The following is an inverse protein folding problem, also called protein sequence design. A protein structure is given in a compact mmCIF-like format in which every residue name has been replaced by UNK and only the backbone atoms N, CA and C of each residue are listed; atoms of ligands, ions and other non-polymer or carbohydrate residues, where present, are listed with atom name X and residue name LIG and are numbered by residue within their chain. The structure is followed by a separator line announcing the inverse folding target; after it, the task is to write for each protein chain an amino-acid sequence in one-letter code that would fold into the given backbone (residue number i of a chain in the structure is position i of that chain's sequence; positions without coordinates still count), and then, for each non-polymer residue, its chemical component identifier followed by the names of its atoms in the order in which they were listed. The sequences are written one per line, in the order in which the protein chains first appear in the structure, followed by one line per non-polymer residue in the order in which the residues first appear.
data_IF_125918594493
#
_entry.id   IF_125918594493
#
_cell.length_a   1.000
_cell.length_b   1.000
_cell.length_c   1.000
_cell.angle_alpha   90.00
_cell.angle_beta   90.00
_cell.angle_gamma   90.00
#
_symmetry.space_group_name_H-M   'P 1'
#
loop_
_entity.id
_entity.type
_entity.pdbx_description
1 polymer ?
#
# COMPACT_ATOMS: atom_id res chain seq x y z
N UNK A 1 55.56 28.99 -6.94
CA UNK A 1 54.70 27.44 -7.58
C UNK A 1 53.80 27.59 -6.68
N UNK A 2 52.37 27.42 -7.45
CA UNK A 2 51.10 27.38 -6.35
C UNK A 2 50.59 25.99 -7.16
N UNK A 3 51.04 24.66 -6.44
CA UNK A 3 50.45 23.32 -6.93
C UNK A 3 50.51 22.76 -5.32
N UNK A 4 49.20 23.24 -4.88
CA UNK A 4 48.87 22.80 -3.65
C UNK A 4 47.59 21.75 -4.14
N UNK A 5 47.09 20.65 -4.00
CA UNK A 5 45.99 19.38 -4.53
C UNK A 5 45.31 20.20 -3.16
N UNK A 6 44.33 20.78 -4.13
CA UNK A 6 42.81 21.09 -2.87
C UNK A 6 41.94 20.04 -2.62
N UNK A 7 42.01 19.82 -1.09
CA UNK A 7 40.90 18.94 -0.98
C UNK A 7 39.71 19.02 -1.86
N UNK A 8 39.07 17.86 -2.80
CA UNK A 8 38.12 17.89 -3.14
C UNK A 8 36.68 17.26 -2.15
N UNK A 9 36.23 17.64 -1.86
CA UNK A 9 34.79 17.41 -0.80
C UNK A 9 33.76 17.19 -1.67
N UNK A 10 33.11 15.58 -1.73
CA UNK A 10 31.60 15.27 -2.20
C UNK A 10 30.64 15.80 -1.39
N UNK A 11 29.95 16.24 -1.94
CA UNK A 11 28.63 16.97 -0.77
C UNK A 11 27.44 16.25 -1.88
N UNK A 12 26.83 15.03 -0.84
CA UNK A 12 25.50 14.64 -1.58
C UNK A 12 24.45 15.54 -0.77
N UNK A 13 22.95 14.98 -2.04
CA UNK A 13 21.94 16.20 -1.26
C UNK A 13 20.71 14.84 -1.25
N UNK A 14 21.11 13.79 -0.40
CA UNK A 14 20.47 12.77 -0.38
C UNK A 14 20.61 11.88 1.02
N UNK A 15 19.78 10.98 0.89
CA UNK A 15 19.90 9.65 2.47
C UNK A 15 19.78 8.62 1.59
N UNK A 16 20.59 7.55 1.69
CA UNK A 16 20.03 6.08 0.94
C UNK A 16 21.42 5.90 0.59
N UNK A 17 21.51 4.50 0.07
CA UNK A 17 22.62 3.71 -0.35
C UNK A 17 23.07 4.45 -1.23
N UNK A 18 24.43 4.49 -1.82
CA UNK A 18 25.49 4.91 -3.02
C UNK A 18 27.16 4.06 -3.03
N UNK A 19 27.22 3.80 -4.19
CA UNK A 19 28.46 3.38 -4.26
C UNK A 19 29.67 3.82 -4.48
N UNK A 20 30.42 4.33 -3.24
CA UNK A 20 31.57 4.73 -2.56
C UNK A 20 32.93 4.28 -2.48
N UNK A 21 33.70 4.36 -3.50
CA UNK A 21 34.91 3.32 -3.78
C UNK A 21 34.91 1.73 -4.36
N UNK A 22 33.57 1.90 -5.01
CA UNK A 22 33.03 0.47 -5.46
C UNK A 22 32.58 -0.80 -4.18
N UNK A 23 32.50 0.18 -3.07
CA UNK A 23 31.21 -0.42 -2.02
C UNK A 23 29.83 0.17 -1.59
N UNK A 24 29.34 -0.80 -1.03
CA UNK A 24 27.97 -0.13 -0.99
C UNK A 24 28.12 0.87 0.57
N UNK A 25 28.04 2.17 0.90
CA UNK A 25 27.60 2.83 1.85
C UNK A 25 26.32 4.05 1.62
N UNK A 26 25.50 3.76 3.08
CA UNK A 26 25.05 4.31 3.45
C UNK A 26 24.89 5.48 3.58
N UNK A 27 24.63 6.65 2.68
CA UNK A 27 24.96 7.81 3.45
C UNK A 27 23.65 8.31 3.91
N UNK A 28 23.99 9.08 5.13
CA UNK A 28 23.03 10.14 5.87
C UNK A 28 23.58 11.54 6.69
N UNK A 29 22.64 12.17 6.47
CA UNK A 29 23.35 13.44 7.81
C UNK A 29 23.96 12.79 9.16
N UNK A 30 24.55 12.88 9.81
CA UNK A 30 25.31 12.63 10.87
C UNK A 30 26.71 11.58 11.09
N UNK A 31 25.99 10.45 10.32
CA UNK A 31 27.13 8.98 10.01
C UNK A 31 26.93 8.43 8.54
N UNK A 32 27.48 7.91 8.22
CA UNK A 32 27.65 7.03 6.78
C UNK A 32 28.72 5.99 7.54
N UNK A 33 27.15 4.71 7.14
CA UNK A 33 28.19 3.49 7.37
C UNK A 33 28.44 2.81 6.13
N UNK A 34 29.05 1.84 5.84
CA UNK A 34 29.38 0.59 4.52
C UNK A 34 29.53 -0.62 5.56
N UNK A 35 29.56 -1.71 4.60
CA UNK A 35 30.40 -3.08 5.60
C UNK A 35 30.85 -3.21 7.11
N UNK A 36 32.14 -2.02 6.77
CA UNK A 36 33.35 -1.89 7.61
C UNK A 36 32.72 -1.53 8.92
N UNK A 37 31.89 -1.08 9.03
CA UNK A 37 31.35 -0.09 9.97
C UNK A 37 30.93 1.46 9.40
N UNK A 38 31.20 2.29 10.12
CA UNK A 38 31.25 3.75 10.41
C UNK A 38 32.08 4.50 9.51
N UNK A 39 31.97 5.33 8.55
CA UNK A 39 32.92 5.71 7.70
C UNK A 39 34.18 6.97 8.96
N UNK A 40 35.63 6.73 9.16
CA UNK A 40 36.38 7.54 9.55
C UNK A 40 36.26 9.12 8.67
N UNK A 41 36.07 9.22 7.49
CA UNK A 41 35.95 10.24 6.71
C UNK A 41 34.98 10.02 5.57
N UNK A 42 33.76 10.24 6.27
CA UNK A 42 32.25 10.16 5.50
C UNK A 42 32.28 11.72 4.97
N UNK A 43 31.34 11.44 3.35
CA UNK A 43 31.02 12.49 2.48
C UNK A 43 29.99 13.10 3.50
N UNK A 44 30.24 14.81 2.82
CA UNK A 44 29.19 15.50 3.34
C UNK A 44 27.91 15.49 2.90
N UNK A 45 26.83 15.52 3.62
CA UNK A 45 25.14 15.34 3.29
C UNK A 45 24.40 16.44 4.11
N UNK A 46 23.88 17.08 2.72
CA UNK A 46 23.12 18.46 2.99
C UNK A 46 21.87 18.26 2.45
N UNK A 47 20.96 18.14 3.69
CA UNK A 47 19.15 17.83 3.23
C UNK A 47 18.92 19.37 2.73
N UNK A 48 17.53 19.24 2.88
CA UNK A 48 16.39 20.52 2.92
C UNK A 48 16.43 20.91 4.21
N UNK A 49 16.63 22.02 4.87
CA UNK A 49 16.32 22.23 6.09
C UNK A 49 14.79 21.83 6.43
N UNK A 50 13.95 21.58 6.00
CA UNK A 50 12.70 20.96 6.21
C UNK A 50 12.78 19.29 6.86
N UNK A 51 14.27 19.11 6.39
CA UNK A 51 14.41 17.44 6.86
C UNK A 51 15.32 17.54 7.28
N UNK A 52 16.02 18.65 8.34
CA UNK A 52 17.00 18.48 9.55
C UNK A 52 17.13 17.64 10.42
N UNK A 53 15.74 16.96 10.75
CA UNK A 53 15.66 15.94 11.37
C UNK A 53 16.09 14.28 11.18
N UNK A 54 16.08 14.36 9.97
CA UNK A 54 16.71 13.39 9.22
C UNK A 54 18.62 13.08 9.99
N UNK A 55 18.88 11.96 10.18
CA UNK A 55 20.04 11.78 10.72
C UNK A 55 20.34 10.23 11.28
N UNK A 56 21.39 9.89 10.79
CA UNK A 56 22.03 8.46 11.58
C UNK A 56 22.92 8.97 12.94
N UNK A 57 22.73 8.35 13.72
CA UNK A 57 23.78 8.26 15.02
C UNK A 57 24.40 7.21 15.30
N UNK A 58 25.65 7.32 15.61
CA UNK A 58 26.77 5.99 16.03
C UNK A 58 26.09 5.91 17.75
N UNK A 59 25.99 4.96 17.89
CA UNK A 59 25.25 4.43 19.33
C UNK A 59 25.74 3.07 19.68
N UNK A 60 25.79 2.54 21.21
CA UNK A 60 26.38 1.41 21.58
C UNK A 60 25.03 0.45 21.07
N UNK A 61 25.33 -0.78 21.09
CA UNK A 61 24.36 -2.13 20.29
C UNK A 61 23.28 -1.94 21.46
N UNK A 62 23.64 -1.97 22.65
CA UNK A 62 22.85 -2.64 23.64
C UNK A 62 21.77 -1.23 24.05
N UNK A 63 21.79 -0.12 24.08
CA UNK A 63 20.99 0.77 23.93
C UNK A 63 19.66 1.02 22.40
N UNK A 64 20.58 0.84 21.79
CA UNK A 64 19.79 0.20 20.55
C UNK A 64 18.75 -0.67 20.27
N UNK A 65 19.64 -1.81 21.00
CA UNK A 65 18.27 -2.95 21.09
C UNK A 65 17.66 -2.62 21.93
N UNK A 66 18.17 -2.18 23.19
CA UNK A 66 16.88 -1.49 24.27
C UNK A 66 16.28 -0.68 23.40
N UNK A 67 15.91 0.34 23.03
CA UNK A 67 15.14 1.46 21.94
C UNK A 67 14.23 0.80 21.14
N UNK A 68 14.55 -0.52 20.50
CA UNK A 68 14.09 -1.22 19.57
C UNK A 68 12.97 -2.55 20.59
N UNK A 69 13.36 -2.75 21.38
CA UNK A 69 12.58 -3.31 22.16
C UNK A 69 11.75 -2.88 22.58
N UNK A 70 11.82 -1.42 23.46
CA UNK A 70 10.68 -0.44 24.09
C UNK A 70 10.16 0.04 23.10
N UNK A 71 10.36 0.27 22.00
CA UNK A 71 9.41 0.71 21.21
C UNK A 71 8.02 -0.35 20.88
N UNK A 72 8.35 -2.06 20.81
CA UNK A 72 7.58 -2.79 20.11
C UNK A 72 6.23 -2.70 20.89
N UNK A 73 6.42 -3.12 22.08
CA UNK A 73 4.75 -2.97 23.07
C UNK A 73 3.74 -2.14 22.68
N UNK A 74 4.80 -0.59 21.72
CA UNK A 74 3.33 0.81 21.74
C UNK A 74 2.81 0.12 20.79
N UNK A 75 3.07 -0.40 19.83
CA UNK A 75 2.07 -1.14 18.73
C UNK A 75 1.09 -1.73 18.91
N UNK A 76 -0.08 -1.76 18.57
CA UNK A 76 -1.09 -3.19 18.29
C UNK A 76 -0.01 -4.25 18.03
N UNK A 77 -0.56 -5.65 18.78
CA UNK A 77 0.20 -6.96 18.37
C UNK A 77 0.05 -7.55 17.33
N UNK A 78 -0.92 -7.58 16.78
CA UNK A 78 -1.26 -7.42 15.37
C UNK A 78 -0.76 -6.51 14.14
N UNK A 79 -0.36 -5.64 14.31
CA UNK A 79 0.37 -4.60 13.57
C UNK A 79 1.81 -4.44 13.42
N UNK A 80 2.50 -5.02 14.95
CA UNK A 80 3.66 -4.70 15.37
C UNK A 80 4.70 -5.03 14.06
N UNK A 81 4.80 -6.30 13.96
CA UNK A 81 5.41 -7.06 12.90
C UNK A 81 5.71 -6.29 11.42
N UNK A 82 4.57 -5.69 11.14
CA UNK A 82 4.88 -5.47 9.77
C UNK A 82 4.50 -4.05 9.84
N UNK A 83 4.65 -3.01 11.19
CA UNK A 83 5.19 -1.81 11.25
C UNK A 83 6.63 -1.98 11.25
N UNK A 84 7.51 -2.82 11.97
CA UNK A 84 8.69 -2.94 12.32
C UNK A 84 9.37 -3.48 10.61
N UNK A 85 8.92 -4.35 10.19
CA UNK A 85 9.34 -4.47 8.80
C UNK A 85 9.28 -3.68 7.78
N UNK A 86 8.28 -2.59 7.85
CA UNK A 86 7.97 -1.62 7.09
C UNK A 86 9.20 -0.11 7.30
N UNK A 87 9.19 -0.47 8.84
CA UNK A 87 10.33 0.73 8.96
C UNK A 87 11.80 0.70 8.57
N UNK A 88 12.06 -0.89 8.42
CA UNK A 88 13.20 -1.03 7.96
C UNK A 88 13.67 -1.77 6.38
N UNK A 89 12.11 -1.48 5.71
CA UNK A 89 12.16 -1.86 4.37
C UNK A 89 13.07 -0.91 3.57
N UNK A 90 13.04 0.25 3.74
CA UNK A 90 14.12 1.20 3.03
C UNK A 90 15.71 0.75 2.89
N UNK A 91 15.97 -0.12 3.83
CA UNK A 91 17.44 -0.21 4.09
C UNK A 91 17.53 -1.56 2.65
N UNK A 92 16.51 -2.39 2.63
CA UNK A 92 16.55 -3.44 1.68
C UNK A 92 15.59 -3.71 -0.01
N UNK A 93 14.86 -2.61 0.21
CA UNK A 93 14.19 -2.18 -1.17
C UNK A 93 14.75 -2.35 -2.26
N UNK A 94 15.80 -1.80 -2.72
CA UNK A 94 16.17 -1.43 -3.95
C UNK A 94 17.05 -2.64 -4.08
N UNK A 95 17.52 -3.50 -3.16
CA UNK A 95 17.90 -5.06 -3.09
C UNK A 95 17.03 -6.22 -3.18
N UNK A 96 15.69 -6.06 -3.70
CA UNK A 96 14.73 -6.60 -4.10
C UNK A 96 14.39 -6.72 -5.29
N UNK A 97 13.89 -8.02 -6.37
CA UNK A 97 13.82 -8.07 -7.55
C UNK A 97 12.63 -7.15 -8.15
N UNK A 98 12.88 -6.68 -9.38
CA UNK A 98 12.38 -5.64 -9.94
C UNK A 98 10.74 -5.57 -9.89
N UNK A 99 10.17 -7.04 -9.56
CA UNK A 99 8.73 -7.48 -9.57
C UNK A 99 7.91 -7.05 -7.89
N UNK A 100 8.91 -6.67 -7.40
CA UNK A 100 8.72 -6.85 -5.84
C UNK A 100 7.90 -5.32 -5.98
N UNK A 101 6.64 -5.05 -5.28
CA UNK A 101 6.81 -3.84 -4.93
C UNK A 101 7.31 -2.95 -4.00
N UNK A 102 6.93 -1.21 -4.21
CA UNK A 102 7.11 -0.57 -3.15
C UNK A 102 6.18 -0.03 -2.43
N UNK A 103 5.48 -0.92 -1.47
CA UNK A 103 4.43 -0.60 -0.72
C UNK A 103 4.53 0.59 -0.11
N UNK A 104 3.60 1.53 0.16
CA UNK A 104 3.33 2.63 1.28
C UNK A 104 2.25 2.06 2.22
N UNK A 105 2.33 2.36 3.42
CA UNK A 105 1.64 2.33 5.03
C UNK A 105 0.83 3.33 4.88
N UNK A 106 -0.73 3.34 5.08
CA UNK A 106 -1.64 4.36 6.20
C UNK A 106 -2.29 3.61 7.12
N UNK A 107 -1.83 4.65 8.51
CA UNK A 107 -2.01 4.37 9.67
C UNK A 107 -3.65 5.20 9.66
N UNK A 108 -4.34 4.31 9.51
CA UNK A 108 -5.81 5.05 9.76
C UNK A 108 -6.49 4.89 11.32
N UNK A 109 -7.32 5.48 11.66
CA UNK A 109 -7.96 5.09 13.30
C UNK A 109 -8.35 6.53 13.53
N UNK A 110 -9.57 6.72 14.94
CA UNK A 110 -10.30 8.11 15.02
C UNK A 110 -9.06 8.61 15.39
N UNK A 111 -9.54 10.23 16.08
CA UNK A 111 -8.72 10.78 16.72
C UNK A 111 -8.80 10.53 18.14
N UNK A 112 -7.02 10.38 18.39
CA UNK A 112 -6.71 9.79 19.79
C UNK A 112 -6.14 8.55 19.99
N UNK A 113 -6.62 8.22 18.77
CA UNK A 113 -6.08 6.13 18.64
C UNK A 113 -4.03 6.59 18.82
N UNK A 114 -3.62 7.45 18.39
CA UNK A 114 -1.38 7.48 18.56
C UNK A 114 -1.03 7.09 17.32
N UNK A 115 -1.93 7.29 16.21
CA UNK A 115 -1.30 6.94 15.11
C UNK A 115 -0.02 7.95 14.69
N UNK A 116 0.31 9.18 14.94
CA UNK A 116 1.13 9.73 15.02
C UNK A 116 2.42 9.65 15.66
N UNK A 117 1.84 9.24 16.73
CA UNK A 117 3.20 8.55 17.58
C UNK A 117 3.38 7.29 17.42
N UNK A 118 2.63 6.15 16.75
CA UNK A 118 3.72 5.49 16.27
C UNK A 118 4.24 5.48 14.95
N UNK A 119 3.82 6.61 14.35
CA UNK A 119 4.53 7.11 12.99
C UNK A 119 6.00 7.89 13.09
N UNK A 120 6.09 8.60 14.26
CA UNK A 120 7.02 9.21 14.85
C UNK A 120 8.01 8.29 15.34
N UNK A 121 7.74 7.46 16.39
CA UNK A 121 8.57 6.03 16.52
C UNK A 121 9.53 5.23 15.41
N UNK A 122 8.42 4.97 14.48
CA UNK A 122 9.22 4.40 12.94
C UNK A 122 9.95 5.35 12.48
N UNK A 123 9.43 6.35 12.02
CA UNK A 123 10.41 7.47 11.93
C UNK A 123 11.72 7.89 12.41
N UNK A 124 11.91 7.34 13.55
CA UNK A 124 13.04 7.87 14.67
C UNK A 124 14.20 6.46 14.27
N UNK A 125 14.14 5.65 13.45
CA UNK A 125 14.70 4.76 12.96
C UNK A 125 15.77 5.34 11.71
N UNK A 126 15.18 7.02 11.39
CA UNK A 126 15.96 7.69 10.64
C UNK A 126 16.36 9.33 10.90
N UNK A 127 16.09 9.12 12.60
CA UNK A 127 16.63 10.98 13.05
C UNK A 127 15.50 11.02 13.81
N UNK A 128 15.65 12.15 14.04
CA UNK A 128 14.78 12.99 15.77
C UNK A 128 13.27 12.92 15.51
N UNK A 129 12.45 12.25 15.46
CA UNK A 129 10.89 12.90 15.49
C UNK A 129 10.08 12.37 16.81
N UNK A 130 8.72 13.67 16.98
CA UNK A 130 7.93 13.53 17.73
C UNK A 130 6.62 13.28 17.01
N UNK A 131 5.40 13.28 17.76
CA UNK A 131 4.32 13.13 17.00
C UNK A 131 4.16 14.99 16.19
N UNK A 132 4.64 15.75 16.71
CA UNK A 132 4.23 17.23 16.41
C UNK A 132 4.95 17.34 15.51
N UNK A 133 6.36 16.50 14.72
CA UNK A 133 7.29 17.43 14.20
C UNK A 133 7.11 16.21 12.25
N UNK A 134 6.25 16.05 11.85
CA UNK A 134 5.95 15.16 11.04
C UNK A 134 7.31 16.04 9.72
N UNK A 135 8.25 15.35 8.80
CA UNK A 135 8.74 15.94 7.98
C UNK A 135 7.80 17.34 6.65
N UNK A 136 6.72 16.30 6.54
CA UNK A 136 5.68 16.60 5.74
C UNK A 136 4.36 16.67 6.09
N UNK A 137 3.14 16.90 5.69
CA UNK A 137 1.88 16.72 5.80
C UNK A 137 1.06 16.53 4.57
N UNK A 138 -0.11 16.06 4.42
CA UNK A 138 -1.21 16.51 3.07
C UNK A 138 -1.64 17.72 3.02
N UNK A 139 -1.43 18.35 4.27
CA UNK A 139 -2.15 19.96 3.75
C UNK A 139 -1.22 20.65 2.47
N UNK A 140 0.24 20.10 2.65
CA UNK A 140 0.63 20.46 1.22
C UNK A 140 0.44 20.17 0.04
N UNK A 141 0.92 20.89 -0.81
CA UNK A 141 1.11 20.52 -1.89
C UNK A 141 1.78 18.97 -2.37
N UNK A 142 0.94 18.26 -3.29
CA UNK A 142 1.40 16.89 -3.99
C UNK A 142 3.01 17.26 -4.28
N UNK A 143 3.31 18.57 -5.19
CA UNK A 143 4.64 18.36 -5.42
C UNK A 143 5.37 18.90 -4.34
N UNK A 144 4.88 19.70 -3.22
CA UNK A 144 5.70 19.90 -2.30
C UNK A 144 6.37 18.30 -1.81
N UNK A 145 5.41 17.46 -1.29
CA UNK A 145 5.49 16.52 -0.96
C UNK A 145 6.04 15.42 -1.48
N UNK A 146 6.28 15.40 -2.94
CA UNK A 146 7.15 14.80 -3.77
C UNK A 146 8.57 15.49 -3.67
N UNK A 147 8.77 17.09 -3.72
CA UNK A 147 10.33 17.10 -3.95
C UNK A 147 10.91 16.79 -2.32
N UNK A 148 9.86 16.71 -1.49
CA UNK A 148 10.57 16.44 -0.09
C UNK A 148 10.97 15.33 -0.03
N UNK A 149 10.48 13.94 -0.47
CA UNK A 149 10.44 12.55 -0.44
C UNK A 149 11.38 12.56 -1.30
N UNK A 150 12.15 13.28 -2.26
CA UNK A 150 12.87 13.15 -3.28
C UNK A 150 14.57 12.66 -2.69
N UNK A 151 14.69 13.80 -1.85
CA UNK A 151 16.39 13.04 -1.18
C UNK A 151 16.40 12.37 -0.14
N UNK A 152 14.73 11.32 -0.08
CA UNK A 152 15.10 10.07 0.81
C UNK A 152 15.22 9.36 0.04
N UNK A 153 16.13 8.24 -0.47
CA UNK A 153 16.39 7.46 -1.07
C UNK A 153 15.95 6.11 -0.88
N UNK A 154 16.13 5.70 0.29
CA UNK A 154 16.52 4.57 0.82
C UNK A 154 16.11 4.69 2.71
N UNK A 155 15.02 6.10 2.68
CA UNK A 155 14.51 6.34 4.26
C UNK A 155 13.19 6.38 4.24
N UNK A 156 12.60 5.75 5.71
CA UNK A 156 11.15 6.46 5.83
C UNK A 156 10.94 7.83 5.61
N UNK A 157 9.46 8.08 5.06
CA UNK A 157 9.16 9.41 4.59
C UNK A 157 7.66 9.56 5.53
N UNK A 158 7.96 9.98 6.64
CA UNK A 158 6.55 9.95 7.22
C UNK A 158 5.44 11.34 6.64
N UNK A 159 4.64 11.19 5.71
CA UNK A 159 3.61 12.33 5.38
C UNK A 159 1.84 12.24 6.32
N UNK A 160 2.10 13.13 7.56
CA UNK A 160 0.79 13.16 8.54
C UNK A 160 -0.14 14.16 7.96
N UNK A 161 -1.33 13.67 8.81
CA UNK A 161 -2.85 14.16 8.59
C UNK A 161 -3.09 14.25 7.39
N UNK A 162 -3.50 13.06 7.17
CA UNK A 162 -4.57 12.67 5.35
C UNK A 162 -5.85 12.98 5.81
N UNK A 163 -6.40 13.79 5.30
CA UNK A 163 -7.77 14.14 5.46
C UNK A 163 -8.61 13.94 3.57
N UNK A 164 -9.46 14.06 3.40
CA UNK A 164 -9.80 13.83 2.11
C UNK A 164 -10.36 15.47 1.68
N UNK A 165 -10.28 16.20 2.38
CA UNK A 165 -10.58 17.94 1.96
C UNK A 165 -9.15 18.44 1.12
N UNK A 166 -7.88 17.94 2.01
CA UNK A 166 -6.66 18.31 1.28
C UNK A 166 -6.34 17.78 0.11
N UNK A 167 -6.76 16.44 -0.28
CA UNK A 167 -6.18 16.06 -1.58
C UNK A 167 -7.39 15.66 -2.20
N UNK A 168 -7.42 16.43 -3.74
CA UNK A 168 -7.95 15.91 -5.08
C UNK A 168 -7.54 14.71 -4.94
N UNK A 169 -8.77 13.82 -4.90
CA UNK A 169 -8.46 12.17 -4.75
C UNK A 169 -7.87 11.76 -6.19
N UNK A 170 -8.14 12.22 -6.90
CA UNK A 170 -7.44 12.17 -8.24
C UNK A 170 -5.72 12.58 -8.60
N UNK A 171 -5.63 13.10 -7.20
CA UNK A 171 -4.19 14.13 -7.43
C UNK A 171 -3.14 12.74 -6.59
N UNK A 172 -4.13 12.36 -5.83
CA UNK A 172 -3.17 11.29 -4.69
C UNK A 172 -2.89 9.98 -5.20
N UNK A 173 -4.07 9.81 -6.34
CA UNK A 173 -4.33 8.56 -6.88
C UNK A 173 -3.08 8.53 -7.54
N UNK A 174 -2.61 9.69 -8.89
CA UNK A 174 -2.17 10.01 -9.56
C UNK A 174 -0.55 9.94 -8.76
N UNK A 175 -0.36 10.55 -7.54
CA UNK A 175 0.70 10.55 -6.87
C UNK A 175 1.12 9.12 -6.69
N UNK A 176 -0.04 8.11 -6.12
CA UNK A 176 0.53 6.94 -5.76
C UNK A 176 0.79 5.89 -6.90
N UNK A 177 0.63 6.24 -8.15
CA UNK A 177 0.48 5.58 -9.25
C UNK A 177 2.15 5.50 -9.60
N UNK A 178 2.26 6.89 -9.59
CA UNK A 178 3.88 7.77 -9.66
C UNK A 178 4.76 6.65 -8.81
N UNK A 179 4.61 6.90 -7.66
CA UNK A 179 5.43 6.85 -6.28
C UNK A 179 5.18 4.85 -6.51
N UNK A 180 4.78 4.40 -6.59
CA UNK A 180 4.73 3.03 -7.14
C UNK A 180 5.58 2.53 -8.11
N UNK A 181 5.83 3.48 -9.31
CA UNK A 181 6.51 3.18 -10.54
C UNK A 181 8.10 3.61 -10.56
N UNK A 182 8.03 4.33 -9.29
CA UNK A 182 9.27 5.04 -9.65
C UNK A 182 9.45 6.09 -10.48
N UNK A 183 8.38 6.51 -11.38
CA UNK A 183 8.25 7.56 -11.98
C UNK A 183 7.90 8.69 -11.79
N UNK A 184 9.20 9.59 -11.77
CA UNK A 184 8.41 11.28 -12.17
C UNK A 184 7.89 11.71 -12.96
N UNK A 185 7.51 13.07 -12.61
CA UNK A 185 7.16 14.17 -13.99
C UNK A 185 7.74 14.71 -14.92
N UNK A 186 7.91 13.84 -15.84
CA UNK A 186 8.45 14.91 -17.29
C UNK A 186 7.98 16.22 -17.44
N UNK A 187 8.22 17.13 -17.20
CA UNK A 187 7.99 18.64 -17.72
C UNK A 187 8.25 19.38 -18.29
N UNK A 188 8.20 20.06 -19.74
CA UNK A 188 9.05 21.40 -19.60
C UNK A 188 9.09 22.09 -18.75
N UNK A 189 10.29 22.96 -19.02
CA UNK A 189 10.53 23.83 -18.22
C UNK A 189 9.74 25.48 -18.80
N UNK A 190 9.75 26.68 -18.49
CA UNK A 190 9.04 27.86 -19.40
C UNK A 190 10.11 28.08 -20.46
N UNK A 191 11.71 27.40 -20.24
CA UNK A 191 12.41 27.63 -21.42
C UNK A 191 12.66 26.48 -22.37
N UNK A 192 11.10 25.57 -22.65
CA UNK A 192 11.62 24.20 -23.29
C UNK A 192 12.66 23.23 -22.83
N UNK A 193 13.57 23.33 -21.49
CA UNK A 193 14.30 22.27 -20.99
C UNK A 193 13.58 21.61 -20.51
N UNK A 194 13.95 20.07 -20.17
CA UNK A 194 13.39 18.75 -19.81
C UNK A 194 13.88 19.48 -18.46
N UNK A 195 12.55 19.33 -17.64
CA UNK A 195 12.71 19.67 -15.96
C UNK A 195 13.11 18.32 -15.60
N UNK A 196 14.29 18.25 -14.91
CA UNK A 196 14.76 16.97 -13.72
C UNK A 196 13.99 16.58 -13.04
N UNK A 197 13.41 15.50 -13.24
CA UNK A 197 12.06 14.65 -12.30
C UNK A 197 12.56 14.46 -11.30
N UNK A 198 11.78 14.77 -10.34
CA UNK A 198 12.02 14.28 -8.85
C UNK A 198 10.93 13.70 -8.44
N UNK A 199 10.87 12.16 -8.51
CA UNK A 199 10.10 11.21 -7.88
C UNK A 199 9.94 11.15 -6.71
N UNK A 200 9.20 11.09 -5.88
CA UNK A 200 9.09 10.22 -4.54
C UNK A 200 10.18 9.48 -4.20
N UNK A 201 10.90 9.32 -3.89
CA UNK A 201 12.07 8.12 -3.29
C UNK A 201 11.98 7.24 -1.92
N UNK A 202 11.31 8.41 -0.52
CA UNK A 202 11.13 8.21 0.32
C UNK A 202 10.01 6.52 0.40
N UNK A 203 10.18 5.56 1.38
CA UNK A 203 9.22 4.82 1.54
C UNK A 203 8.23 5.81 2.68
N UNK A 204 6.58 6.10 1.71
CA UNK A 204 5.48 6.36 2.43
C UNK A 204 5.14 5.98 3.54
N UNK A 205 5.55 6.68 5.03
CA UNK A 205 4.26 6.77 5.54
C UNK A 205 3.06 7.76 5.66
N UNK A 206 1.81 6.77 5.80
CA UNK A 206 1.17 8.24 5.91
C UNK A 206 0.16 7.68 6.93
N UNK A 207 -0.26 8.94 7.91
CA UNK A 207 -1.40 8.32 8.97
C UNK A 207 -2.94 9.60 8.61
N UNK A 208 -3.82 9.26 8.96
CA UNK A 208 -5.37 9.36 8.97
C UNK A 208 -6.16 9.17 9.86
N UNK A 209 -7.56 10.15 9.60
CA UNK A 209 -8.34 9.25 10.55
C UNK A 209 -9.62 8.64 9.59
N UNK A 210 -9.77 8.63 8.26
CA UNK A 210 -10.58 8.23 7.24
C UNK A 210 -9.58 7.52 6.68
N UNK A 211 -9.79 5.72 6.29
CA UNK A 211 -9.76 5.19 5.18
C UNK A 211 -9.75 5.71 4.25
N UNK A 212 -8.59 5.38 3.39
CA UNK A 212 -8.39 6.10 1.84
C UNK A 212 -9.78 5.85 1.06
N UNK A 213 -11.16 5.95 0.92
CA UNK A 213 -12.31 5.18 0.12
C UNK A 213 -12.02 5.60 -1.20
N UNK A 214 -12.63 5.09 -2.57
CA UNK A 214 -12.92 5.50 -3.31
C UNK A 214 -11.84 5.13 -4.49
N UNK A 215 -10.82 4.37 -4.39
CA UNK A 215 -9.58 3.83 -5.48
C UNK A 215 -9.20 2.93 -4.95
N UNK A 216 -9.79 1.13 -5.44
CA UNK A 216 -9.08 0.05 -4.95
C UNK A 216 -7.81 -0.07 -5.60
N UNK A 217 -6.87 1.03 -6.99
CA UNK A 217 -6.31 1.02 -7.52
C UNK A 217 -4.98 1.72 -6.14
N UNK A 218 -5.20 2.42 -5.63
CA UNK A 218 -4.43 3.15 -4.55
C UNK A 218 -4.46 1.94 -3.46
N UNK A 219 -5.23 1.29 -2.89
CA UNK A 219 -5.89 0.70 -1.65
C UNK A 219 -4.83 -0.44 -1.68
N UNK A 220 -4.63 -1.07 -3.26
CA UNK A 220 -4.11 -2.19 -3.62
C UNK A 220 -2.17 -1.73 -3.66
N UNK A 221 -2.05 -0.43 -3.70
CA UNK A 221 -0.58 0.21 -3.48
C UNK A 221 -0.25 0.52 -1.96
N UNK A 222 -0.85 0.14 -1.13
CA UNK A 222 -0.96 1.33 0.02
C UNK A 222 -1.53 0.02 1.31
N UNK A 223 -0.66 -0.36 2.16
CA UNK A 223 -1.52 -1.00 3.22
C UNK A 223 -2.36 -0.41 4.50
N UNK A 224 -3.34 -0.62 4.15
CA UNK A 224 -3.54 0.70 5.65
C UNK A 224 -4.16 -0.77 6.46
N UNK A 225 -3.54 0.42 7.60
CA UNK A 225 -3.37 -0.39 9.06
C UNK A 225 -4.98 0.49 10.02
N UNK A 226 -5.51 -0.19 10.71
CA UNK A 226 -6.23 0.15 11.59
C UNK A 226 -5.90 0.17 13.22
N UNK A 227 -5.28 1.14 13.27
CA UNK A 227 -4.93 1.44 15.17
C UNK A 227 -6.24 1.42 15.75
N UNK A 228 -6.28 1.02 16.67
CA UNK A 228 -7.27 0.74 17.63
C UNK A 228 -6.69 1.94 18.55
N UNK A 229 -7.92 2.18 19.17
CA UNK A 229 -7.44 3.56 20.30
C UNK A 229 -6.65 3.65 21.04
N UNK A 230 -6.07 3.87 21.59
CA UNK A 230 -5.05 4.39 22.31
C UNK A 230 -5.32 4.32 23.76
N UNK A 231 -6.45 4.61 24.25
CA UNK A 231 -6.54 3.95 25.40
C UNK A 231 -6.68 2.45 26.32
N UNK A 232 -7.07 2.06 25.23
CA UNK A 232 -7.16 0.78 25.61
C UNK A 232 -5.80 -0.38 25.23
N UNK A 233 -4.80 -0.10 24.83
CA UNK A 233 -3.72 -0.41 24.55
C UNK A 233 -2.84 -0.30 25.41
N UNK A 234 -2.71 1.57 25.84
CA UNK A 234 -1.54 1.80 26.83
C UNK A 234 -2.53 2.83 27.69
N UNK A 235 -2.81 2.22 28.32
CA UNK A 235 -4.24 3.11 28.90
C UNK A 235 -3.40 4.15 30.45
N UNK A 236 -2.18 3.63 30.93
CA UNK A 236 -1.50 5.13 31.38
C UNK A 236 -0.16 5.17 30.83
N UNK A 237 -0.16 5.14 29.61
CA UNK A 237 0.70 5.67 28.87
C UNK A 237 2.23 5.32 29.12
N UNK A 238 2.14 4.36 29.78
CA UNK A 238 3.66 3.25 30.41
C UNK A 238 4.63 3.26 29.17
N UNK A 239 3.90 2.13 28.58
CA UNK A 239 4.64 1.96 27.43
C UNK A 239 5.43 2.95 25.83
N UNK A 240 4.49 3.69 26.19
CA UNK A 240 4.76 5.16 25.38
C UNK A 240 6.24 5.88 26.17
N UNK A 241 6.15 6.00 27.84
CA UNK A 241 6.84 6.78 28.08
C UNK A 241 8.51 5.98 28.70
N UNK A 242 8.28 4.97 28.56
CA UNK A 242 9.30 3.56 28.13
C UNK A 242 10.00 4.09 26.77
N UNK A 243 9.16 3.76 25.64
CA UNK A 243 9.73 4.37 24.46
C UNK A 243 10.63 5.44 24.40
N UNK A 244 9.63 6.26 24.79
CA UNK A 244 10.73 8.05 24.41
C UNK A 244 11.89 8.23 25.18
N UNK A 245 11.85 7.67 26.81
CA UNK A 245 13.13 7.93 27.32
C UNK A 245 14.34 6.76 26.44
N UNK A 246 13.79 5.98 25.29
CA UNK A 246 14.92 5.22 24.74
C UNK A 246 15.12 6.20 22.99
N UNK A 247 13.58 6.47 22.37
CA UNK A 247 13.88 6.68 21.14
C UNK A 247 15.39 6.86 20.34
N UNK A 248 15.82 7.72 21.14
CA UNK A 248 17.35 8.81 20.15
C UNK A 248 18.26 7.65 20.01
N UNK A 249 17.98 6.39 20.47
CA UNK A 249 18.74 5.59 19.93
C UNK A 249 18.78 4.54 19.09
N UNK A 250 17.08 4.16 18.17
CA UNK A 250 16.28 3.66 16.96
C UNK A 250 17.79 4.11 15.93
N UNK A 251 18.44 5.49 15.61
CA UNK A 251 19.30 5.52 14.60
C UNK A 251 20.10 5.02 14.57
N UNK A 252 20.60 4.49 15.78
CA UNK A 252 21.90 3.51 15.76
C UNK A 252 21.50 2.01 15.66
N UNK A 253 20.32 1.35 15.94
CA UNK A 253 19.61 0.13 15.19
C UNK A 253 19.80 0.36 13.53
N UNK A 254 19.30 1.00 13.19
CA UNK A 254 19.53 1.43 11.84
C UNK A 254 20.87 1.12 11.17
N UNK A 255 21.68 2.17 11.79
CA UNK A 255 22.90 2.23 11.03
C UNK A 255 23.75 1.01 11.41
N UNK A 256 23.59 -0.20 12.49
CA UNK A 256 23.57 -1.31 12.79
C UNK A 256 23.01 -2.36 11.49
N UNK A 257 21.98 -2.18 11.43
CA UNK A 257 21.22 -3.03 10.55
C UNK A 257 21.87 -3.09 8.75
N UNK A 258 22.16 -1.60 8.91
CA UNK A 258 22.44 -1.28 7.22
C UNK A 258 23.89 -1.53 7.50
N UNK A 259 24.72 -1.57 8.03
CA UNK A 259 26.39 -2.22 7.74
C UNK A 259 26.45 -3.78 7.74
N UNK A 260 25.00 -4.22 8.32
CA UNK A 260 25.08 -5.73 8.18
C UNK A 260 24.58 -6.16 6.85
N UNK A 261 23.81 -4.86 6.04
CA UNK A 261 22.90 -5.21 4.86
C UNK A 261 24.31 -4.99 4.14
N UNK A 262 25.12 -3.81 4.24
CA UNK A 262 26.24 -3.77 2.90
C UNK A 262 26.89 -5.33 3.06
N UNK A 263 27.58 -5.76 4.04
CA UNK A 263 28.13 -7.12 4.42
C UNK A 263 27.23 -8.34 3.86
N UNK A 264 26.04 -8.19 3.91
CA UNK A 264 25.28 -9.36 2.89
C UNK A 264 25.45 -9.21 1.29
N UNK A 265 25.44 -7.72 1.04
CA UNK A 265 25.89 -7.89 -0.22
C UNK A 265 26.86 -8.08 -1.23
N UNK A 266 27.95 -7.32 -0.04
CA UNK A 266 29.20 -7.33 -0.89
C UNK A 266 29.69 -8.84 -0.45
N UNK A 267 29.64 -9.46 0.32
CA UNK A 267 30.05 -10.97 0.41
C UNK A 267 29.21 -11.63 0.53
N UNK A 268 28.14 -11.80 0.35
CA UNK A 268 26.62 -12.66 0.36
C UNK A 268 26.03 -12.67 -0.37
N UNK A 269 24.72 -13.85 -0.61
CA UNK A 269 24.14 -13.77 -1.39
C UNK A 269 22.70 -12.55 -1.39
N UNK A 270 22.29 -11.89 -0.83
CA UNK A 270 21.40 -11.05 -0.45
C UNK A 270 20.33 -11.19 -1.22
N UNK A 271 20.67 -10.57 -2.36
CA UNK A 271 19.62 -10.21 -3.63
C UNK A 271 19.42 -11.60 -3.95
N UNK A 272 19.72 -12.66 -4.32
CA UNK A 272 19.39 -13.69 -4.61
C UNK A 272 18.32 -14.92 -3.53
N UNK A 273 18.59 -14.04 -2.16
CA UNK A 273 17.69 -15.02 -1.35
C UNK A 273 16.47 -14.21 -1.01
N UNK A 274 17.00 -12.60 -1.45
CA UNK A 274 15.49 -12.06 -1.37
C UNK A 274 14.25 -12.34 -2.38
N UNK A 275 14.62 -12.57 -3.81
CA UNK A 275 14.59 -12.66 -4.87
C UNK A 275 13.23 -14.18 -4.58
N UNK A 276 14.84 -15.14 -3.56
CA UNK A 276 13.71 -16.49 -3.60
C UNK A 276 12.89 -16.47 -2.82
N UNK A 277 12.78 -15.66 -1.17
CA UNK A 277 12.32 -15.39 -0.20
C UNK A 277 10.76 -14.53 -0.80
N UNK A 278 10.97 -13.52 -1.71
CA UNK A 278 9.70 -13.13 -2.11
C UNK A 278 8.68 -13.87 -3.08
N UNK A 279 9.41 -14.63 -3.57
CA UNK A 279 8.83 -15.68 -4.81
C UNK A 279 8.03 -16.64 -3.80
N UNK A 280 8.49 -17.24 -2.76
CA UNK A 280 7.73 -18.40 -1.92
C UNK A 280 7.00 -16.96 -1.39
N UNK A 281 7.07 -16.54 -0.56
CA UNK A 281 6.12 -15.35 0.08
C UNK A 281 5.12 -15.19 -0.50
N UNK A 282 4.80 -14.34 -1.96
CA UNK A 282 3.95 -14.46 -2.71
C UNK A 282 3.22 -15.81 -3.17
N UNK A 283 3.63 -17.19 -3.18
CA UNK A 283 3.13 -17.79 -3.38
C UNK A 283 2.34 -18.69 -1.81
N UNK A 284 3.06 -18.23 -0.87
CA UNK A 284 2.45 -18.74 0.79
C UNK A 284 0.69 -17.87 0.57
N UNK A 285 0.86 -16.66 0.40
CA UNK A 285 0.41 -15.70 0.31
C UNK A 285 -1.30 -16.06 -0.34
N UNK A 286 -0.87 -16.35 -1.33
CA UNK A 286 -1.92 -16.96 -2.95
C UNK A 286 -2.41 -18.02 -2.22
N UNK A 287 -1.91 -19.09 -1.91
CA UNK A 287 -2.31 -19.75 -0.97
C UNK A 287 -3.45 -19.57 -0.04
N UNK A 288 -2.81 -19.25 1.18
CA UNK A 288 -3.51 -18.57 2.07
C UNK A 288 -5.23 -17.60 1.87
N UNK A 289 -4.89 -16.68 0.90
CA UNK A 289 -5.94 -16.56 0.30
C UNK A 289 -7.09 -17.30 -0.63
N UNK A 290 -6.72 -17.71 -1.08
CA UNK A 290 -7.41 -19.25 -1.85
C UNK A 290 -8.03 -20.27 -0.98
N UNK A 291 -7.64 -20.39 -0.26
CA UNK A 291 -8.10 -21.24 1.20
C UNK A 291 -9.34 -20.59 2.23
N UNK A 292 -8.95 -19.47 2.05
CA UNK A 292 -9.83 -18.27 2.36
C UNK A 292 -11.38 -17.91 1.96
N UNK A 293 -11.49 -18.40 0.44
CA UNK A 293 -12.16 -18.35 -0.37
C UNK A 293 -12.14 -17.21 -0.91
N UNK A 294 -11.34 -16.10 -0.98
CA UNK A 294 -11.06 -14.58 -1.26
C UNK A 294 -10.89 -15.09 -2.82
N UNK A 295 -11.49 -15.12 -4.02
CA UNK A 295 -11.15 -14.74 -5.18
C UNK A 295 -9.83 -14.22 -5.89
N UNK A 296 -8.89 -15.10 -6.53
CA UNK A 296 -7.71 -14.23 -6.92
C UNK A 296 -7.49 -13.06 -8.37
N UNK A 297 -8.81 -12.62 -8.46
CA UNK A 297 -9.18 -11.59 -10.19
C UNK A 297 -8.24 -10.58 -8.83
N UNK A 298 -7.31 -9.75 -9.39
CA UNK A 298 -6.65 -8.29 -8.61
C UNK A 298 -6.43 -8.09 -6.93
N UNK A 299 -5.70 -8.99 -6.46
CA UNK A 299 -5.49 -9.19 -5.02
C UNK A 299 -4.12 -9.22 -5.19
N UNK A 300 -3.06 -9.13 -6.71
CA UNK A 300 -1.96 -9.66 -6.79
C UNK A 300 -0.87 -8.61 -5.82
N UNK A 301 -1.31 -7.16 -5.93
CA UNK A 301 -0.64 -6.46 -5.26
C UNK A 301 -0.53 -6.06 -3.54
N UNK A 302 -1.75 -6.47 -2.95
CA UNK A 302 -2.31 -6.65 -1.90
C UNK A 302 -1.06 -7.96 -1.41
N UNK A 303 -1.07 -8.79 -2.24
CA UNK A 303 -0.03 -10.47 -1.76
C UNK A 303 1.35 -9.58 -2.02
N UNK A 304 1.84 -9.11 -2.73
CA UNK A 304 3.20 -8.87 -2.72
C UNK A 304 3.26 -7.97 -1.92
N UNK A 305 2.86 -6.90 -1.40
CA UNK A 305 3.24 -5.78 -0.52
C UNK A 305 3.22 -6.47 0.96
N UNK A 306 2.42 -7.42 1.02
CA UNK A 306 2.32 -8.66 2.33
C UNK A 306 3.88 -9.43 2.16
N UNK A 307 4.01 -10.10 1.10
CA UNK A 307 5.14 -10.90 0.76
C UNK A 307 6.82 -9.85 0.71
N UNK A 308 6.53 -8.50 0.92
CA UNK A 308 7.34 -7.75 1.07
C UNK A 308 7.94 -7.68 2.40
N UNK A 309 7.08 -7.20 3.53
CA UNK A 309 7.06 -7.17 4.34
C UNK A 309 7.55 -8.31 5.23
N UNK A 310 6.96 -9.53 4.69
CA UNK A 310 7.53 -11.32 6.13
C UNK A 310 8.76 -11.11 5.19
N UNK A 311 9.34 -10.95 3.97
CA UNK A 311 10.27 -11.23 3.49
C UNK A 311 11.29 -10.18 4.79
N UNK A 312 11.33 -8.63 4.56
CA UNK A 312 12.18 -8.09 5.43
C UNK A 312 12.02 -8.32 7.22
N UNK A 313 10.97 -9.10 7.43
CA UNK A 313 10.72 -9.68 8.86
C UNK A 313 11.36 -10.47 9.51
N UNK A 314 11.71 -11.54 8.16
CA UNK A 314 12.46 -12.56 8.20
C UNK A 314 14.07 -12.53 7.76
N UNK A 315 14.56 -11.66 7.28
CA UNK A 315 15.62 -11.05 7.51
C UNK A 315 16.25 -9.94 8.68
N UNK A 316 15.47 -9.62 9.01
CA UNK A 316 15.77 -8.58 10.39
C UNK A 316 15.63 -10.07 11.49
N UNK A 317 15.47 -10.92 11.46
CA UNK A 317 15.27 -12.27 12.31
C UNK A 317 16.20 -12.96 12.44
N UNK A 318 17.14 -13.02 10.86
CA UNK A 318 18.73 -13.49 10.45
C UNK A 318 19.51 -12.79 11.71
N UNK A 319 19.54 -11.36 11.12
CA UNK A 319 20.57 -10.31 11.83
C UNK A 319 20.42 -10.15 13.20
N UNK A 320 19.16 -10.14 13.76
CA UNK A 320 19.23 -10.61 15.37
C UNK A 320 19.86 -11.98 15.99
N UNK A 321 19.17 -13.10 15.15
CA UNK A 321 19.82 -14.26 16.00
C UNK A 321 21.03 -13.88 15.62
N UNK A 322 22.17 -13.76 14.50
CA UNK A 322 23.54 -13.84 14.73
C UNK A 322 23.98 -12.55 15.81
N UNK A 323 23.23 -11.93 16.20
CA UNK A 323 23.72 -11.32 17.83
C UNK A 323 22.85 -11.64 18.74
N UNK A 324 22.29 -12.94 18.48
CA UNK A 324 22.00 -13.29 19.99
C UNK A 324 20.70 -12.58 20.58
N UNK A 325 19.73 -12.04 20.03
CA UNK A 325 19.18 -11.01 20.15
C UNK A 325 17.31 -11.65 19.45
N UNK A 326 17.16 -12.20 19.04
CA UNK A 326 16.01 -12.47 18.53
C UNK A 326 14.62 -12.67 18.93
N UNK A 327 15.07 -13.14 20.08
CA UNK A 327 13.81 -12.85 21.62
C UNK A 327 13.14 -11.86 21.38
N UNK A 328 13.45 -10.72 21.35
CA UNK A 328 12.68 -9.60 21.23
C UNK A 328 11.95 -9.40 20.32
N UNK A 329 11.79 -10.30 19.10
CA UNK A 329 11.30 -10.23 17.93
C UNK A 329 9.81 -10.78 18.19
N UNK A 330 8.65 -10.14 18.04
CA UNK A 330 7.31 -11.02 18.14
C UNK A 330 7.10 -11.84 17.38
N UNK A 331 6.19 -12.79 17.08
CA UNK A 331 5.91 -13.82 16.00
C UNK A 331 5.52 -13.19 15.03
N UNK A 332 5.69 -13.21 13.56
CA UNK A 332 4.83 -12.86 12.40
C UNK A 332 3.62 -13.03 12.42
N UNK A 333 2.25 -11.78 12.53
CA UNK A 333 1.84 -11.57 12.42
C UNK A 333 0.67 -10.89 11.03
N UNK A 334 0.13 -11.03 10.35
CA UNK A 334 -0.72 -10.48 9.27
C UNK A 334 -2.38 -10.38 9.61
N UNK A 335 -2.46 -8.91 8.75
CA UNK A 335 -3.76 -8.70 8.55
C UNK A 335 -4.34 -8.98 6.95
N UNK A 336 -4.01 -9.70 6.30
CA UNK A 336 -3.88 -10.01 4.52
C UNK A 336 -5.40 -9.99 4.40
N UNK A 337 -6.19 -11.03 5.80
CA UNK A 337 -7.63 -11.31 4.91
C UNK A 337 -8.22 -9.85 5.01
N UNK A 338 -8.37 -9.19 6.05
CA UNK A 338 -8.95 -7.96 6.49
C UNK A 338 -8.54 -6.94 5.18
N UNK A 339 -7.41 -7.09 4.89
CA UNK A 339 -6.55 -5.69 3.81
C UNK A 339 -7.50 -6.47 2.61
N UNK A 340 -7.59 -7.51 2.08
CA UNK A 340 -8.08 -8.18 0.85
C UNK A 340 -9.37 -7.98 1.01
N UNK A 341 -9.81 -8.13 1.64
CA UNK A 341 -11.76 -7.70 1.71
C UNK A 341 -11.88 -6.20 1.76
N UNK A 342 -10.83 -5.14 2.61
CA UNK A 342 -10.99 -3.86 2.21
C UNK A 342 -11.49 -3.42 0.81
N UNK A 343 -9.89 -3.93 0.26
CA UNK A 343 -9.57 -3.86 -1.06
C UNK A 343 -11.00 -3.72 -2.14
N UNK A 344 -11.18 -5.81 -1.49
CA UNK A 344 -12.54 -5.76 -2.23
C UNK A 344 -13.81 -4.96 -2.45
N UNK A 345 -13.66 -4.36 -1.36
CA UNK A 345 -15.28 -3.96 -0.96
C UNK A 345 -15.67 -2.55 -2.06
N UNK A 346 -13.95 -2.03 -2.24
CA UNK A 346 -14.08 -0.15 -3.51
C UNK A 346 -13.81 -0.86 -4.33
N UNK A 347 -14.16 -2.51 -4.48
CA UNK A 347 -13.92 -2.58 -6.27
C UNK A 347 -15.33 -2.24 -7.05
N UNK A 348 -15.65 -1.38 -8.44
CA UNK A 348 -16.53 -1.13 -8.81
C UNK A 348 -17.56 -2.58 -9.59
N UNK A 349 -16.62 -3.61 -9.82
CA UNK A 349 -17.63 -4.91 -10.04
C UNK A 349 -18.21 -4.99 -9.13
N UNK A 350 -17.64 -5.51 -7.68
CA UNK A 350 -18.13 -6.03 -6.81
C UNK A 350 -19.53 -5.04 -5.84
N UNK A 351 -19.15 -4.33 -5.88
CA UNK A 351 -20.24 -3.07 -5.29
C UNK A 351 -21.35 -2.89 -6.33
N UNK A 352 -21.03 -3.25 -7.86
CA UNK A 352 -21.86 -2.66 -8.79
C UNK A 352 -22.93 -4.15 -8.54
N UNK A 353 -22.51 -5.50 -8.21
CA UNK A 353 -22.99 -6.70 -8.51
C UNK A 353 -23.44 -7.04 -6.96
N UNK A 354 -23.46 -6.77 -5.67
CA UNK A 354 -23.83 -6.60 -4.20
C UNK A 354 -25.35 -5.87 -4.58
N UNK A 355 -24.89 -4.39 -4.98
CA UNK A 355 -26.05 -3.62 -5.11
C UNK A 355 -27.27 -4.16 -6.00
N UNK A 356 -26.99 -4.38 -6.93
CA UNK A 356 -27.89 -5.10 -8.39
C UNK A 356 -28.29 -6.61 -7.56
N UNK A 357 -27.68 -7.47 -7.05
CA UNK A 357 -28.53 -8.26 -6.06
C UNK A 357 -29.80 -8.03 -5.02
N UNK A 358 -28.79 -7.02 -4.25
CA UNK A 358 -29.62 -6.39 -3.13
C UNK A 358 -30.88 -6.10 -3.86
N UNK A 359 -31.20 -5.23 -5.13
CA UNK A 359 -32.03 -4.32 -5.55
C UNK A 359 -33.15 -5.27 -6.23
N UNK A 360 -32.61 -6.90 -6.97
CA UNK A 360 -33.17 -7.97 -7.42
C UNK A 360 -34.25 -8.59 -6.35
N UNK A 361 -33.07 -8.87 -4.88
CA UNK A 361 -33.81 -9.63 -3.96
C UNK A 361 -34.75 -9.03 -3.37
N UNK A 362 -34.80 -7.29 -3.12
CA UNK A 362 -35.99 -6.04 -2.58
C UNK A 362 -37.09 -6.17 -3.68
N UNK A 363 -37.24 -6.61 -4.74
CA UNK A 363 -37.84 -6.61 -6.35
C UNK A 363 -38.10 -5.14 -6.61
N UNK A 364 -37.19 -4.57 -6.60
CA UNK A 364 -37.17 -3.51 -7.08
C UNK A 364 -36.28 -3.30 -8.81
N UNK A 365 -35.65 -4.15 -8.86
CA UNK A 365 -34.99 -4.65 -10.14
C UNK A 365 -35.53 -6.05 -10.22
N UNK A 366 -35.91 -6.24 -11.64
CA UNK A 366 -36.68 -7.87 -12.27
C UNK A 366 -35.24 -7.97 -13.41
N UNK A 367 -35.02 -9.10 -13.85
CA UNK A 367 -34.72 -9.45 -14.71
C UNK A 367 -35.53 -10.74 -15.72
N UNK A 368 -35.89 -10.31 -17.01
CA UNK A 368 -37.25 -11.02 -17.76
C UNK A 368 -35.93 -12.39 -18.40
N UNK A 369 -37.25 -13.39 -18.22
CA UNK A 369 -36.53 -14.72 -18.82
C UNK A 369 -36.87 -15.24 -20.62
N UNK A 370 -38.05 -14.01 -21.25
CA UNK A 370 -37.68 -13.99 -22.05
C UNK A 370 -37.84 -12.68 -23.12
N UNK A 371 -36.51 -12.83 -24.34
CA UNK A 371 -36.48 -11.25 -24.83
C UNK A 371 -38.05 -11.53 -25.92
N UNK A 372 -37.58 -12.12 -26.06
CA UNK A 372 -39.34 -12.28 -27.66
C UNK A 372 -40.40 -11.23 -27.51
N UNK A 373 -41.11 -11.35 -25.92
CA UNK A 373 -42.18 -11.67 -25.36
C UNK A 373 -41.71 -11.03 -24.35
N UNK A 374 -41.31 -10.03 -23.76
CA UNK A 374 -41.04 -9.35 -22.36
C UNK A 374 -42.25 -8.88 -21.64
N UNK A 375 -41.81 -9.46 -20.24
CA UNK A 375 -43.45 -9.44 -19.72
C UNK A 375 -43.36 -7.97 -19.03
N UNK A 376 -44.61 -6.56 -19.18
CA UNK A 376 -44.39 -5.59 -18.59
C UNK A 376 -44.26 -5.81 -16.90
N UNK A 377 -42.80 -4.63 -16.47
CA UNK A 377 -42.62 -4.67 -15.35
C UNK A 377 -44.01 -4.47 -13.94
N UNK A 378 -43.83 -4.85 -13.12
CA UNK A 378 -44.73 -4.27 -12.09
C UNK A 378 -44.68 -2.80 -11.56
N UNK A 379 -45.55 -1.82 -11.11
CA UNK A 379 -45.10 -0.70 -11.03
C UNK A 379 -44.29 -0.81 -9.89
N UNK A 380 -43.23 0.15 -10.17
CA UNK A 380 -41.83 0.70 -9.35
C UNK A 380 -40.73 -0.01 -9.42
N UNK A 381 -41.08 -1.27 -10.22
CA UNK A 381 -40.10 -2.37 -10.39
C UNK A 381 -39.24 -1.86 -12.01
N UNK A 382 -38.10 -1.80 -12.17
CA UNK A 382 -37.08 -1.18 -13.23
C UNK A 382 -36.58 -2.56 -13.76
N UNK A 383 -36.83 -2.66 -15.04
CA UNK A 383 -36.76 -4.22 -15.60
C UNK A 383 -35.26 -3.53 -16.13
N UNK A 384 -34.13 -4.31 -15.56
CA UNK A 384 -32.40 -4.29 -16.24
C UNK A 384 -31.45 -4.93 -16.91
N UNK A 385 -32.48 -5.86 -17.03
CA UNK A 385 -32.05 -6.75 -17.85
C UNK A 385 -32.60 -8.63 -17.61
N UNK A 386 -31.79 -9.43 -18.69
CA UNK A 386 -32.82 -10.79 -19.13
C UNK A 386 -32.04 -11.71 -18.78
N UNK A 387 -32.60 -12.98 -18.60
CA UNK A 387 -31.53 -14.12 -18.18
C UNK A 387 -32.54 -15.46 -18.95
N UNK A 388 -31.16 -16.23 -19.39
CA UNK A 388 -31.41 -17.42 -20.15
C UNK A 388 -30.85 -18.61 -19.08
N UNK A 389 -30.57 -19.76 -19.05
CA UNK A 389 -29.78 -20.90 -18.61
C UNK A 389 -28.82 -20.12 -18.34
N UNK A 390 -27.87 -20.02 -19.12
CA UNK A 390 -26.55 -19.78 -19.83
C UNK A 390 -26.15 -18.16 -18.89
N UNK A 391 -26.71 -17.46 -19.45
CA UNK A 391 -26.26 -16.00 -18.95
C UNK A 391 -27.10 -14.74 -18.48
N UNK A 392 -26.95 -14.04 -17.89
CA UNK A 392 -27.31 -12.95 -17.71
C UNK A 392 -27.33 -11.41 -18.65
N UNK A 393 -27.47 -11.16 -18.92
CA UNK A 393 -27.61 -9.60 -20.17
C UNK A 393 -28.60 -8.49 -19.36
N UNK A 394 -27.15 -7.93 -18.96
CA UNK A 394 -27.34 -6.79 -18.66
C UNK A 394 -28.08 -5.69 -19.06
N UNK A 395 -28.77 -4.34 -18.96
CA UNK A 395 -28.69 -3.13 -19.63
C UNK A 395 -27.77 -2.38 -19.08
N UNK A 396 -26.24 -2.12 -19.12
CA UNK A 396 -25.77 -1.10 -18.72
C UNK A 396 -26.30 -0.09 -17.82
N UNK A 397 -26.43 0.74 -19.07
CA UNK A 397 -27.09 2.42 -18.30
C UNK A 397 -28.38 2.19 -17.47
N UNK A 398 -29.18 1.25 -17.61
CA UNK A 398 -30.66 0.99 -17.38
C UNK A 398 -29.95 0.47 -15.56
N UNK A 399 -29.15 -0.64 -15.71
CA UNK A 399 -28.70 -0.96 -14.29
C UNK A 399 -27.72 -0.04 -13.51
N UNK A 400 -27.07 0.66 -14.49
CA UNK A 400 -26.76 1.87 -13.61
C UNK A 400 -27.27 2.86 -12.84
N UNK A 401 -28.29 3.01 -13.98
CA UNK A 401 -29.24 4.03 -13.47
C UNK A 401 -29.90 4.01 -12.06
N UNK A 402 -30.27 2.68 -12.07
CA UNK A 402 -31.17 1.92 -11.10
C UNK A 402 -30.50 2.10 -9.67
N UNK A 403 -29.02 1.34 -9.67
CA UNK A 403 -28.24 1.57 -8.42
C UNK A 403 -28.29 2.84 -7.66
N UNK A 404 -27.59 3.74 -9.04
CA UNK A 404 -27.47 5.46 -8.82
C UNK A 404 -28.78 5.77 -7.66
N UNK A 405 -30.16 5.29 -8.10
CA UNK A 405 -31.07 5.60 -7.39
C UNK A 405 -30.76 5.82 -5.76
N UNK A 406 -29.96 4.31 -5.34
CA UNK A 406 -30.29 4.04 -3.75
C UNK A 406 -28.75 4.77 -3.55
N UNK A 407 -27.79 4.50 -4.43
CA UNK A 407 -26.92 4.34 -3.89
C UNK A 407 -25.63 5.38 -5.20
N UNK A 408 -25.31 6.56 -5.53
CA UNK A 408 -24.56 7.02 -6.37
C UNK A 408 -23.30 5.89 -6.48
N UNK A 409 -22.72 5.97 -7.69
CA UNK A 409 -21.82 4.81 -7.83
C UNK A 409 -20.91 6.24 -8.28
N UNK A 410 -19.67 5.97 -7.87
CA UNK A 410 -18.51 6.58 -7.96
C UNK A 410 -17.80 6.05 -9.77
N UNK A 411 -18.70 5.15 -10.04
CA UNK A 411 -17.98 4.30 -11.14
C UNK A 411 -18.87 4.82 -12.55
N UNK A 412 -18.38 5.04 -13.67
CA UNK A 412 -18.91 4.87 -14.64
C UNK A 412 -19.23 3.44 -14.95
N UNK A 413 -20.47 3.18 -16.37
CA UNK A 413 -21.10 1.85 -16.96
C UNK A 413 -19.29 1.38 -17.53
N UNK A 414 -18.76 2.60 -18.28
CA UNK A 414 -17.66 1.55 -18.72
C UNK A 414 -16.71 1.48 -17.92
N UNK A 415 -16.48 1.97 -16.77
CA UNK A 415 -15.20 1.60 -15.56
C UNK A 415 -15.59 0.01 -15.05
N UNK A 416 -16.83 0.04 -14.72
CA UNK A 416 -17.35 -1.12 -14.38
C UNK A 416 -17.76 -2.27 -15.52
N UNK A 417 -17.94 -1.97 -16.65
CA UNK A 417 -17.66 -3.20 -17.66
C UNK A 417 -16.44 -3.72 -17.70
N UNK A 418 -15.30 -2.71 -17.91
CA UNK A 418 -13.51 -2.92 -18.20
C UNK A 418 -13.56 -4.09 -16.91
N UNK A 419 -14.00 -3.72 -15.59
CA UNK A 419 -13.80 -3.89 -14.66
C UNK A 419 -14.61 -5.38 -14.08
N UNK A 420 -15.38 -5.94 -14.60
CA UNK A 420 -16.41 -7.14 -14.71
C UNK A 420 -15.80 -7.89 -15.89
N UNK A 421 -14.81 -7.29 -16.76
CA UNK A 421 -14.25 -8.30 -18.00
C UNK A 421 -13.22 -9.15 -17.36
N UNK A 422 -11.96 -7.77 -16.83
CA UNK A 422 -11.54 -8.14 -16.02
C UNK A 422 -11.26 -9.36 -14.53
N UNK A 423 -12.41 -9.63 -14.21
CA UNK A 423 -12.60 -10.35 -13.60
C UNK A 423 -13.03 -11.88 -13.71
N UNK A 424 -13.65 -11.72 -15.01
CA UNK A 424 -13.79 -13.26 -16.00
C UNK A 424 -15.12 -13.10 -15.45
N UNK A 425 -16.14 -12.18 -15.30
CA UNK A 425 -17.32 -12.04 -15.01
C UNK A 425 -18.08 -11.79 -16.14
N UNK A 426 -17.80 -11.03 -17.43
CA UNK A 426 -18.24 -10.45 -18.26
C UNK A 426 -17.59 -11.04 -19.38
N UNK A 427 -18.18 -11.53 -19.97
CA UNK A 427 -18.15 -12.60 -21.49
C UNK A 427 -18.25 -11.24 -22.49
N UNK A 428 -17.12 -10.85 -23.33
CA UNK A 428 -17.13 -9.45 -24.23
C UNK A 428 -17.64 -10.12 -25.31
N UNK A 429 -17.95 -8.83 -26.16
CA UNK A 429 -18.16 -9.02 -27.21
C UNK A 429 -16.88 -8.93 -28.42
N UNK A 430 -16.90 -9.58 -29.80
CA UNK A 430 -15.74 -9.47 -30.56
C UNK A 430 -14.97 -7.87 -30.31
N UNK A 431 -15.87 -6.82 -30.22
CA UNK A 431 -14.82 -5.66 -29.99
C UNK A 431 -15.51 -4.40 -29.04
N UNK A 432 -16.26 -5.16 -28.35
CA UNK A 432 -16.62 -4.10 -27.31
C UNK A 432 -17.02 -5.13 -26.09
N UNK A 433 -17.22 -4.28 -25.03
CA UNK A 433 -17.89 -4.69 -23.37
C UNK A 433 -19.25 -5.50 -23.70
N UNK A 434 -20.15 -4.75 -24.84
CA UNK A 434 -21.49 -5.55 -24.82
C UNK A 434 -21.56 -6.21 -26.30
N UNK A 435 -22.34 -6.86 -26.05
CA UNK A 435 -23.12 -8.09 -27.10
C UNK A 435 -24.31 -7.77 -27.62
N UNK A 436 -24.56 -7.58 -29.04
CA UNK A 436 -25.63 -7.73 -29.36
C UNK A 436 -26.49 -8.89 -29.51
N UNK A 437 -28.22 -8.79 -28.96
CA UNK A 437 -28.96 -9.56 -29.03
C UNK A 437 -30.34 -8.75 -29.15
N UNK A 438 -30.82 -9.26 -29.87
CA UNK A 438 -32.85 -9.03 -30.38
C UNK A 438 -34.04 -8.77 -29.11
N UNK A 439 -34.39 -8.09 -28.91
CA UNK A 439 -35.92 -7.76 -27.86
C UNK A 439 -36.72 -7.17 -28.61
N UNK A 440 -37.96 -7.49 -28.55
CA UNK A 440 -39.34 -7.51 -29.39
C UNK A 440 -38.64 -7.00 -31.15
N UNK A 441 -37.65 -7.17 -31.72
CA UNK A 441 -37.27 -7.06 -33.17
C UNK A 441 -36.35 -6.16 -32.84
N UNK A 442 -36.07 -5.64 -32.22
CA UNK A 442 -34.88 -4.56 -32.39
C UNK A 442 -33.71 -4.70 -31.45
N UNK A 443 -32.37 -4.55 -32.20
CA UNK A 443 -31.22 -4.85 -31.97
C UNK A 443 -30.89 -3.65 -30.28
N UNK A 444 -30.63 -4.79 -29.36
CA UNK A 444 -30.18 -3.70 -28.57
C UNK A 444 -28.69 -4.66 -27.93
N UNK A 445 -27.73 -3.70 -26.97
CA UNK A 445 -26.59 -3.68 -26.66
C UNK A 445 -27.08 -4.21 -24.90
N UNK A 446 -26.04 -5.55 -24.45
CA UNK A 446 -25.74 -6.07 -23.09
C UNK A 446 -24.64 -6.24 -22.65
N UNK A 447 -24.39 -5.80 -21.48
CA UNK A 447 -23.32 -6.66 -20.84
C UNK A 447 -23.63 -8.32 -20.94
N UNK A 448 -23.06 -9.35 -20.66
CA UNK A 448 -23.22 -10.70 -20.95
C UNK A 448 -22.24 -11.23 -19.90
N UNK A 449 -23.21 -11.69 -18.86
CA UNK A 449 -22.34 -12.43 -17.54
C UNK A 449 -23.00 -14.18 -17.38
N UNK A 450 -21.76 -14.43 -16.88
CA UNK A 450 -22.43 -15.91 -16.26
C UNK A 450 -23.54 -15.94 -15.33
N UNK A 451 -24.61 -17.07 -15.94
CA UNK A 451 -25.73 -16.97 -14.85
C UNK A 451 -25.19 -17.46 -13.49
N UNK A 452 -24.67 -17.93 -12.67
CA UNK A 452 -24.09 -18.65 -11.74
C UNK A 452 -23.53 -16.84 -10.58
N UNK A 453 -23.62 -15.81 -11.14
CA UNK A 453 -22.79 -14.68 -10.53
C UNK A 453 -24.03 -13.79 -9.40
N UNK A 454 -25.45 -14.14 -9.98
CA UNK A 454 -26.60 -13.66 -9.47
C UNK A 454 -27.49 -14.26 -8.59
N UNK A 455 -26.88 -15.54 -8.66
CA UNK A 455 -27.57 -16.78 -8.10
C UNK A 455 -28.61 -16.56 -7.17
N UNK A 456 -30.02 -16.90 -7.33
CA UNK A 456 -30.29 -17.40 -6.04
C UNK A 456 -30.68 -18.67 -6.20
N UNK A 457 -29.75 -19.46 -5.43
CA UNK A 457 -29.84 -21.09 -5.47
C UNK A 457 -31.33 -21.35 -4.91
N UNK A 458 -31.93 -22.68 -6.14
CA UNK A 458 -33.01 -23.08 -5.44
C UNK A 458 -34.48 -22.54 -5.81
N UNK A 459 -35.14 -22.71 -7.21
CA UNK A 459 -36.21 -23.04 -7.38
C UNK A 459 -36.48 -24.51 -6.18
N UNK A 460 -36.69 -23.97 -4.79
CA UNK A 460 -37.59 -24.77 -4.06
C UNK A 460 -38.99 -25.51 -5.19
N UNK A 461 -38.77 -26.32 -6.02
CA UNK A 461 -39.85 -27.20 -6.03
C UNK A 461 -40.59 -27.35 -5.12
N UNK A 462 -41.84 -27.32 -5.11
CA UNK A 462 -43.18 -27.22 -4.25
C UNK A 462 -43.46 -28.91 -4.80
N UNK A 463 -42.44 -29.50 -3.79
CA UNK A 463 -43.28 -30.82 -3.51
C UNK A 463 -44.83 -30.98 -3.04
N UNK A 464 -45.62 -31.09 -4.03
CA UNK A 464 -47.09 -31.56 -3.79
C UNK A 464 -46.47 -32.52 -3.11
N UNK A 465 -47.35 -32.75 -1.82
CA UNK A 465 -47.40 -33.69 -0.67
C UNK A 465 -48.81 -33.87 -1.29
N UNK A 466 -48.92 -35.37 -2.20
CA UNK A 466 -50.28 -36.01 -2.90
C UNK A 466 -50.41 -37.45 -2.50
#
# INVERSE_FOLDING_TARGET
GLSGEYPHRTCYRMMGWTQINERWTYVAPGICVNADGVLDDPPEIELDARLRDYSLQDADWQDSLAAFEAMIPVFPKELAPACIAFALLPLVQRFFPSAAPRPAIHLAGTYGSGKSELAALLSNFYGTFSRDTPPAQWGDTINTVEAMGYPLADALYWVDDYKNIYADERTFTRFLQSYSRGMGRGRLTREAKLRQERPCRGLILSTGETMLEGEASVLSRMLVLDVPPWEKRDPDGQMLDQANVLRQYLPGFTARFATWIALQVEEGDLVNRLSHGFALSVNGYRDKLKASGITMANTGRVIQNWAVLVTVYRLLREFLTELDADDVLPGWQDVILETAQTVRQERASEVFLDLLGQLIAGGQAVLDDDMRNPRDPAPGTTKVGYRDEEYVYLLPEITHKEISKVQPLRFSTAAIGAQLKEDGVLLPGTSSLTVQRRVKGNTTRFWRLKSEILGCDGCDACDDDG
#
